data_IF_430320253760
#
_entry.id   IF_430320253760
#
_cell.length_a   1.000
_cell.length_b   1.000
_cell.length_c   1.000
_cell.angle_alpha   90.00
_cell.angle_beta   90.00
_cell.angle_gamma   90.00
#
_symmetry.space_group_name_H-M   'P 1'
#
loop_
_entity.id
_entity.type
_entity.pdbx_description
1 polymer ?
#
# COMPACT_ATOMS: atom_id res chain seq x y z
N UNK A 1 63.90 -28.57 -15.25
CA UNK A 1 63.19 -27.64 -16.54
C UNK A 1 63.36 -26.39 -16.18
N UNK A 2 63.87 -25.66 -17.40
CA UNK A 2 64.10 -24.25 -17.43
C UNK A 2 63.30 -23.34 -17.82
N UNK A 3 62.33 -22.64 -17.14
CA UNK A 3 61.47 -21.49 -17.16
C UNK A 3 62.18 -20.08 -17.69
N UNK A 4 61.76 -20.17 -19.54
CA UNK A 4 62.31 -19.08 -20.31
C UNK A 4 61.86 -18.08 -19.80
N UNK A 5 62.22 -16.73 -19.19
CA UNK A 5 61.65 -15.85 -18.85
C UNK A 5 61.78 -14.20 -20.15
N UNK A 6 60.95 -14.90 -21.12
CA UNK A 6 61.29 -13.39 -22.04
C UNK A 6 60.86 -12.30 -21.14
N UNK A 7 61.96 -11.69 -21.24
CA UNK A 7 61.94 -10.03 -20.31
C UNK A 7 61.26 -9.37 -21.51
N UNK A 8 59.79 -9.66 -21.88
CA UNK A 8 58.95 -9.01 -22.76
C UNK A 8 58.38 -7.57 -22.25
N UNK A 9 58.99 -6.47 -22.09
CA UNK A 9 58.58 -5.66 -21.51
C UNK A 9 57.42 -4.82 -22.29
N UNK A 10 56.33 -4.19 -21.18
CA UNK A 10 54.71 -3.57 -21.73
C UNK A 10 55.42 -2.48 -22.42
N UNK A 11 54.62 -2.44 -23.82
CA UNK A 11 55.23 -1.29 -24.71
C UNK A 11 54.37 -0.18 -24.11
N UNK A 12 54.48 1.19 -24.93
CA UNK A 12 53.88 2.10 -24.17
C UNK A 12 52.27 2.37 -24.89
N UNK A 13 52.36 1.75 -26.19
CA UNK A 13 50.56 1.93 -27.08
C UNK A 13 50.12 0.40 -25.98
N UNK A 14 50.42 -0.47 -25.88
CA UNK A 14 49.93 -1.43 -25.16
C UNK A 14 49.01 -0.83 -23.82
N UNK A 15 50.28 -0.65 -23.09
CA UNK A 15 49.69 0.48 -21.76
C UNK A 15 48.52 1.01 -22.02
N UNK A 16 48.76 1.90 -22.97
CA UNK A 16 47.57 3.13 -23.48
C UNK A 16 46.52 2.18 -23.93
N UNK A 17 46.28 1.24 -24.95
CA UNK A 17 44.91 0.72 -25.23
C UNK A 17 44.31 -0.01 -24.05
N UNK A 18 45.31 -0.53 -23.23
CA UNK A 18 44.71 -1.35 -22.28
C UNK A 18 43.77 -0.72 -20.82
N UNK A 19 44.11 0.47 -20.80
CA UNK A 19 43.63 2.05 -20.07
C UNK A 19 42.34 2.10 -21.43
N UNK A 20 42.53 2.48 -22.07
CA UNK A 20 41.16 2.83 -22.89
C UNK A 20 39.69 1.77 -22.99
N UNK A 21 40.53 0.11 -22.74
CA UNK A 21 39.86 -0.16 -22.99
C UNK A 21 38.87 -0.80 -21.78
N UNK A 22 39.75 -0.61 -20.64
CA UNK A 22 39.28 -0.66 -18.94
C UNK A 22 38.30 0.85 -18.81
N UNK A 23 38.64 1.57 -19.38
CA UNK A 23 37.64 2.43 -18.89
C UNK A 23 36.08 2.54 -19.78
N UNK A 24 36.17 2.04 -21.14
CA UNK A 24 34.98 1.71 -21.79
C UNK A 24 34.38 1.00 -21.01
N UNK A 25 34.81 -0.51 -20.76
CA UNK A 25 34.28 -1.48 -19.62
C UNK A 25 33.64 -0.52 -18.07
N UNK A 26 34.65 -0.13 -17.54
CA UNK A 26 34.66 0.50 -15.95
C UNK A 26 32.81 1.69 -16.74
N UNK A 27 32.92 2.11 -17.21
CA UNK A 27 31.74 3.28 -18.05
C UNK A 27 30.66 2.50 -18.33
N UNK A 28 30.53 1.22 -18.65
CA UNK A 28 29.50 0.67 -19.01
C UNK A 28 28.57 -0.31 -17.66
N UNK A 29 30.27 -0.37 -16.67
CA UNK A 29 29.99 -1.48 -15.36
C UNK A 29 28.99 -0.89 -14.67
N UNK A 30 29.34 1.07 -14.89
CA UNK A 30 28.72 1.60 -14.12
C UNK A 30 27.47 2.16 -14.27
N UNK A 31 26.71 2.19 -15.26
CA UNK A 31 25.44 2.05 -16.08
C UNK A 31 24.69 0.89 -15.40
N UNK A 32 25.64 -0.42 -15.24
CA UNK A 32 24.41 -1.95 -15.03
C UNK A 32 24.14 -1.96 -13.34
N UNK A 33 25.46 -1.42 -12.99
CA UNK A 33 25.50 -1.30 -11.47
C UNK A 33 24.62 -0.21 -10.40
N UNK A 34 24.23 0.89 -10.96
CA UNK A 34 23.86 1.85 -11.02
C UNK A 34 22.15 1.43 -11.31
N UNK A 35 22.04 1.27 -11.89
CA UNK A 35 20.40 0.82 -12.44
C UNK A 35 19.76 -0.98 -11.84
N UNK A 36 20.58 -1.15 -11.64
CA UNK A 36 20.48 -2.68 -10.72
C UNK A 36 20.01 -2.45 -9.03
N UNK A 37 21.30 -1.65 -8.47
CA UNK A 37 21.38 -1.34 -7.22
C UNK A 37 19.70 -0.25 -6.97
N UNK A 38 19.54 0.78 -7.82
CA UNK A 38 18.16 1.76 -7.16
C UNK A 38 17.36 0.96 -7.56
N UNK A 39 16.81 0.05 -8.30
CA UNK A 39 15.49 -0.23 -8.45
C UNK A 39 14.90 -1.85 -7.52
N UNK A 40 15.93 -1.85 -6.85
CA UNK A 40 15.47 -3.21 -5.37
C UNK A 40 14.54 -2.93 -4.61
N UNK A 41 14.51 -1.28 -3.82
CA UNK A 41 14.32 -0.84 -3.04
C UNK A 41 12.25 -0.42 -3.40
N UNK A 42 12.44 0.04 -4.35
CA UNK A 42 11.01 0.50 -4.91
C UNK A 42 9.64 -0.30 -4.56
N UNK A 43 9.62 -1.61 -4.86
CA UNK A 43 8.93 -2.77 -4.88
C UNK A 43 8.38 -2.62 -2.86
N UNK A 44 9.73 -2.43 -2.17
CA UNK A 44 9.26 -2.50 -0.77
C UNK A 44 8.61 -1.22 0.01
N UNK A 45 8.94 -0.34 -0.72
CA UNK A 45 8.51 1.62 -0.57
C UNK A 45 6.60 1.04 -0.77
N UNK A 46 6.86 0.61 -2.27
CA UNK A 46 5.17 0.36 -2.13
C UNK A 46 4.71 -0.81 -1.52
N UNK A 47 5.18 -1.43 -1.37
CA UNK A 47 4.72 -2.98 -0.03
C UNK A 47 3.75 -1.85 1.32
N UNK A 48 5.59 -1.20 2.03
CA UNK A 48 5.21 -0.87 3.13
C UNK A 48 3.88 0.00 3.00
N UNK A 49 3.49 1.17 1.58
CA UNK A 49 2.37 1.78 2.18
C UNK A 49 0.80 1.23 1.85
N UNK A 50 1.12 0.01 1.13
CA UNK A 50 -0.28 -0.36 0.97
C UNK A 50 -0.19 -1.62 2.63
N UNK A 51 -0.24 -1.98 2.79
CA UNK A 51 0.32 -2.85 4.50
C UNK A 51 -0.12 -1.62 5.91
N UNK A 52 -0.09 -0.35 5.35
CA UNK A 52 -0.34 0.61 6.30
C UNK A 52 -1.63 0.90 6.16
N UNK A 53 -2.23 0.63 4.90
CA UNK A 53 -4.04 1.18 4.98
C UNK A 53 -4.88 -0.78 5.31
N UNK A 54 -4.08 -1.41 5.21
CA UNK A 54 -4.74 -3.11 5.61
C UNK A 54 -4.64 -2.77 7.19
N UNK A 55 -3.34 -2.30 7.81
CA UNK A 55 -3.39 -2.31 8.74
C UNK A 55 -4.64 -1.40 9.40
N UNK A 56 -4.88 -0.48 8.94
CA UNK A 56 -5.83 0.72 9.26
C UNK A 56 -7.26 -0.01 9.16
N UNK A 57 -7.62 -0.69 8.27
CA UNK A 57 -8.87 -1.41 7.93
C UNK A 57 -8.92 -2.59 9.26
N UNK A 58 -8.08 -3.63 9.46
CA UNK A 58 -8.22 -4.45 10.12
C UNK A 58 -7.94 -3.87 11.66
N UNK A 59 -7.83 -3.04 12.25
CA UNK A 59 -7.80 -1.77 12.81
C UNK A 59 -9.19 -1.93 13.31
N UNK A 60 -10.03 -0.96 12.16
CA UNK A 60 -11.43 -1.22 12.01
C UNK A 60 -12.51 -2.14 11.69
N UNK A 61 -11.85 -3.18 11.64
CA UNK A 61 -12.53 -4.39 11.68
C UNK A 61 -12.48 -5.28 12.96
N UNK A 62 -11.59 -5.23 13.42
CA UNK A 62 -11.39 -5.94 14.42
C UNK A 62 -12.15 -4.86 15.83
N UNK A 63 -12.53 -3.81 15.70
CA UNK A 63 -12.77 -2.48 16.66
C UNK A 63 -14.32 -3.19 16.15
N UNK A 64 -14.92 -3.28 15.24
CA UNK A 64 -16.31 -3.94 14.65
C UNK A 64 -16.58 -5.20 15.25
N UNK A 65 -15.86 -5.89 14.92
CA UNK A 65 -16.14 -7.44 15.74
C UNK A 65 -16.19 -7.55 17.36
N UNK A 66 -15.63 -6.65 17.86
CA UNK A 66 -15.37 -6.40 19.41
C UNK A 66 -16.44 -5.70 20.21
N UNK A 67 -16.81 -4.59 19.46
CA UNK A 67 -17.62 -3.31 20.13
C UNK A 67 -18.72 -3.24 19.40
N UNK A 68 -19.23 -3.29 18.29
CA UNK A 68 -19.87 -2.83 17.48
C UNK A 68 -20.68 -3.52 16.47
N UNK A 69 -20.52 -5.21 16.66
CA UNK A 69 -21.53 -5.99 16.10
C UNK A 69 -22.94 -5.61 15.66
N UNK A 70 -23.46 -4.97 17.37
CA UNK A 70 -24.86 -4.56 16.78
C UNK A 70 -25.20 -3.45 16.91
N UNK A 71 -24.09 -2.32 16.97
CA UNK A 71 -24.34 -0.76 16.49
C UNK A 71 -23.37 0.19 15.85
N UNK A 72 -23.50 -0.40 14.11
CA UNK A 72 -22.88 0.17 13.56
C UNK A 72 -23.53 2.10 13.29
N UNK A 73 -23.69 2.42 13.83
CA UNK A 73 -23.38 3.65 14.15
C UNK A 73 -23.19 4.42 14.51
N UNK A 74 -22.70 4.18 15.92
CA UNK A 74 -20.97 4.26 17.15
C UNK A 74 -19.95 3.88 16.06
N UNK A 75 -19.76 2.44 15.54
CA UNK A 75 -18.85 2.36 14.27
C UNK A 75 -18.56 3.56 13.66
N UNK A 76 -19.86 3.97 12.79
CA UNK A 76 -19.58 4.51 11.49
C UNK A 76 -19.26 6.12 12.35
N UNK A 77 -19.50 6.94 13.49
CA UNK A 77 -19.26 7.72 13.86
C UNK A 77 -17.67 7.90 14.08
N UNK A 78 -16.95 6.78 14.69
CA UNK A 78 -15.92 6.61 14.56
C UNK A 78 -14.54 6.37 14.09
N UNK A 79 -15.49 5.94 12.97
CA UNK A 79 -14.35 6.22 11.78
C UNK A 79 -14.51 7.36 11.13
N UNK A 80 -15.33 8.18 11.22
CA UNK A 80 -15.47 9.23 11.01
C UNK A 80 -16.62 9.72 9.89
N UNK A 81 -17.95 10.15 10.58
CA UNK A 81 -19.32 10.17 9.64
C UNK A 81 -18.77 11.35 7.91
N UNK A 82 -18.18 12.15 8.26
CA UNK A 82 -18.46 12.93 7.00
C UNK A 82 -17.49 12.52 5.86
N UNK A 83 -17.92 11.86 4.98
CA UNK A 83 -16.96 11.61 4.07
C UNK A 83 -16.16 13.08 3.00
N UNK A 84 -15.01 12.30 2.75
CA UNK A 84 -14.31 13.17 2.30
C UNK A 84 -13.13 13.99 3.41
N UNK A 85 -13.78 13.74 4.60
CA UNK A 85 -12.16 14.09 5.52
C UNK A 85 -11.70 13.27 5.89
N UNK A 86 -10.34 13.64 6.32
CA UNK A 86 -8.92 13.40 7.08
C UNK A 86 -9.20 12.83 8.38
N UNK A 87 -8.76 11.40 8.92
CA UNK A 87 -8.85 11.46 10.07
C UNK A 87 -7.41 11.40 10.84
N UNK A 88 -7.57 11.42 12.24
CA UNK A 88 -6.14 10.77 12.80
C UNK A 88 -6.93 10.56 13.79
N UNK A 89 -7.28 9.29 14.15
CA UNK A 89 -7.86 8.87 15.74
C UNK A 89 -7.05 7.37 15.76
N UNK A 90 -7.89 6.93 16.89
CA UNK A 90 -7.15 5.44 17.09
C UNK A 90 -7.35 4.30 16.35
N UNK A 91 -7.55 4.36 14.99
CA UNK A 91 -6.99 3.25 13.63
C UNK A 91 -5.45 3.91 13.14
N UNK A 92 -5.42 5.08 13.01
CA UNK A 92 -4.41 5.61 12.46
C UNK A 92 -4.83 6.53 11.29
N UNK A 93 -4.14 7.09 10.40
CA UNK A 93 -4.37 8.18 9.45
C UNK A 93 -4.95 8.06 8.21
N UNK A 94 -6.15 8.20 7.84
CA UNK A 94 -6.53 8.25 6.50
C UNK A 94 -7.63 8.79 6.28
N UNK A 95 -8.00 8.61 4.89
CA UNK A 95 -9.25 9.42 4.72
C UNK A 95 -10.25 8.87 4.53
N UNK A 96 -11.82 9.45 4.65
CA UNK A 96 -13.18 8.98 4.58
C UNK A 96 -13.35 9.25 3.51
N UNK A 97 -13.35 8.34 1.83
CA UNK A 97 -14.04 8.43 0.54
C UNK A 97 -15.83 8.17 0.78
N UNK A 98 -16.09 6.73 1.44
CA UNK A 98 -17.61 6.65 1.75
C UNK A 98 -17.48 5.65 3.36
N UNK A 99 -18.65 5.79 3.83
CA UNK A 99 -19.04 5.74 5.23
C UNK A 99 -20.20 6.07 5.30
N UNK A 100 -21.39 5.23 5.12
CA UNK A 100 -22.54 5.52 4.64
C UNK A 100 -23.44 4.14 4.93
N UNK A 101 -24.15 3.92 5.26
CA UNK A 101 -25.57 2.86 4.87
C UNK A 101 -26.14 2.60 3.83
N UNK A 102 -25.79 1.12 3.32
CA UNK A 102 -26.70 0.92 2.40
C UNK A 102 -27.56 0.04 2.50
N UNK A 103 -28.48 -0.09 1.30
CA UNK A 103 -29.17 -1.37 0.84
C UNK A 103 -29.36 -2.12 -0.23
N UNK A 104 -29.68 -3.12 -0.65
CA UNK A 104 -29.80 -3.76 -1.66
C UNK A 104 -31.23 -3.63 -2.09
N UNK A 105 -31.59 -3.27 -2.89
CA UNK A 105 -32.57 -2.90 -3.38
C UNK A 105 -33.14 -3.48 -4.92
N UNK A 106 -33.72 -4.74 -5.30
CA UNK A 106 -34.00 -4.60 -7.16
C UNK A 106 -32.41 -5.13 -7.41
N UNK A 107 -31.81 -5.96 -6.74
CA UNK A 107 -30.25 -6.07 -7.30
C UNK A 107 -29.39 -5.17 -7.08
N UNK A 108 -29.78 -4.04 -6.94
CA UNK A 108 -28.71 -2.87 -6.98
C UNK A 108 -28.43 -2.31 -5.07
N UNK A 109 -27.69 -1.60 -5.18
CA UNK A 109 -26.67 -1.05 -4.05
C UNK A 109 -27.78 0.46 -4.24
N UNK A 110 -27.85 0.84 -2.68
CA UNK A 110 -28.58 2.09 -2.58
C UNK A 110 -28.18 2.43 -1.44
N UNK A 111 -28.07 3.91 -1.37
CA UNK A 111 -27.81 4.62 0.01
C UNK A 111 -29.50 4.21 1.18
N UNK A 112 -28.93 3.86 2.33
CA UNK A 112 -30.06 3.74 2.79
C UNK A 112 -30.35 5.15 4.01
N UNK A 113 -31.23 6.03 3.62
CA UNK A 113 -31.81 7.51 4.19
C UNK A 113 -31.86 6.72 5.70
N UNK A 114 -31.68 8.18 6.56
CA UNK A 114 -32.08 8.25 8.15
C UNK A 114 -33.55 7.99 8.11
N UNK A 115 -34.16 6.69 8.98
CA UNK A 115 -35.63 6.68 9.10
C UNK A 115 -36.02 5.76 8.05
N UNK A 116 -35.21 4.53 7.31
CA UNK A 116 -35.46 3.36 6.58
C UNK A 116 -35.02 2.32 7.52
N UNK A 117 -36.03 1.75 8.12
CA UNK A 117 -36.07 0.00 8.50
C UNK A 117 -35.13 -0.58 8.51
N UNK A 118 -34.11 -0.83 6.98
CA UNK A 118 -32.74 -1.28 7.15
C UNK A 118 -31.77 -0.28 7.46
N UNK A 119 -31.50 0.88 7.71
CA UNK A 119 -30.56 1.72 8.13
C UNK A 119 -29.81 1.23 9.46
N UNK A 120 -28.94 1.42 9.10
CA UNK A 120 -27.77 0.80 10.28
C UNK A 120 -27.82 -0.92 10.27
N UNK A 121 -28.47 -1.51 9.11
CA UNK A 121 -27.75 -3.39 8.80
C UNK A 121 -26.62 -3.08 8.57
N UNK A 122 -26.09 -2.00 6.91
CA UNK A 122 -25.21 -2.50 5.92
C UNK A 122 -24.37 -1.29 6.56
N UNK A 123 -23.49 -1.05 6.63
CA UNK A 123 -22.36 -0.60 6.71
C UNK A 123 -21.37 -0.30 5.88
N UNK A 124 -21.05 0.27 4.66
CA UNK A 124 -19.96 0.36 3.64
C UNK A 124 -19.06 1.19 4.09
N UNK A 125 -18.07 1.45 4.55
CA UNK A 125 -16.67 1.93 4.26
C UNK A 125 -15.81 2.10 3.30
N UNK A 126 -15.46 2.66 2.98
CA UNK A 126 -14.18 2.95 2.21
C UNK A 126 -13.40 4.11 2.36
N UNK A 127 -12.19 3.58 2.61
CA UNK A 127 -10.89 4.77 3.29
C UNK A 127 -10.33 4.29 2.24
N UNK A 128 -9.04 5.90 2.06
CA UNK A 128 -8.53 6.03 1.34
C UNK A 128 -6.84 5.95 1.93
N UNK A 129 -5.53 6.11 1.64
CA UNK A 129 -4.69 6.20 2.12
C UNK A 129 -4.11 7.56 1.78
N UNK A 130 -3.56 8.37 3.07
CA UNK A 130 -3.31 10.11 2.56
C UNK A 130 -2.13 9.96 1.36
N UNK A 131 -1.00 8.56 1.43
CA UNK A 131 0.49 8.87 1.41
C UNK A 131 0.43 8.13 -0.19
N UNK A 132 -0.53 7.34 -0.18
CA UNK A 132 -0.07 6.18 -1.63
C UNK A 132 -1.65 6.62 -2.80
N UNK A 133 -2.91 6.99 -2.13
CA UNK A 133 -4.18 7.43 -2.55
C UNK A 133 -4.82 5.53 -2.88
N UNK A 134 -4.28 4.82 -2.40
CA UNK A 134 -4.74 3.82 -2.67
C UNK A 134 -6.01 3.33 -1.71
N UNK A 135 -7.27 2.75 -2.03
CA UNK A 135 -8.74 2.39 -1.63
C UNK A 135 -8.69 1.25 -1.13
N UNK A 136 -9.81 1.12 0.29
CA UNK A 136 -9.97 0.19 0.30
C UNK A 136 -11.39 -0.05 0.77
N UNK A 137 -12.27 -1.04 0.53
CA UNK A 137 -13.87 -1.18 0.81
C UNK A 137 -14.05 -2.04 1.80
N UNK A 138 -14.67 -1.70 2.69
CA UNK A 138 -15.57 -3.04 3.61
C UNK A 138 -16.39 -2.72 3.58
N UNK A 139 -17.71 -3.87 4.38
CA UNK A 139 -19.10 -3.79 4.29
C UNK A 139 -18.85 -4.80 5.65
N UNK A 140 -19.66 -3.99 6.39
CA UNK A 140 -19.75 -4.41 7.82
C UNK A 140 -21.52 -4.70 7.90
N UNK A 141 -21.97 -5.23 9.03
CA UNK A 141 -23.54 -5.74 8.53
C UNK A 141 -23.63 -6.19 10.03
N UNK A 142 -25.04 -5.97 10.59
CA UNK A 142 -25.41 -5.83 12.16
C UNK A 142 -25.56 -7.60 12.10
N UNK A 143 -24.27 -7.82 13.18
CA UNK A 143 -24.84 -9.37 13.41
C UNK A 143 -26.28 -9.82 14.25
N UNK A 144 -26.63 -10.38 14.22
CA UNK A 144 -28.40 -10.63 15.02
C UNK A 144 -27.76 -11.94 15.98
N UNK A 145 -27.83 -12.20 17.02
CA UNK A 145 -27.06 -13.44 17.59
C UNK A 145 -28.28 -14.23 17.42
N UNK A 146 -27.98 -15.18 16.67
CA UNK A 146 -28.94 -16.50 16.46
C UNK A 146 -28.89 -17.53 17.75
N UNK A 147 -30.39 -16.77 19.07
CA UNK A 147 -30.48 -18.12 19.81
C UNK A 147 -30.55 -19.50 19.54
#
# INVERSE_FOLDING_TARGET
MKLKTDNLGFTLIELIVVIVVASIFAAMMVQFVYTSGVKSTAPIFVLDKSLKIDEILESITSDYLQNYTLDLNLLQTRIGKREGSDQNNGYGVYRVIHNRFIKFVAKSEKVSPQGDSENGNLLKVTIESINSKERLTAIYHKQYNRL
#
